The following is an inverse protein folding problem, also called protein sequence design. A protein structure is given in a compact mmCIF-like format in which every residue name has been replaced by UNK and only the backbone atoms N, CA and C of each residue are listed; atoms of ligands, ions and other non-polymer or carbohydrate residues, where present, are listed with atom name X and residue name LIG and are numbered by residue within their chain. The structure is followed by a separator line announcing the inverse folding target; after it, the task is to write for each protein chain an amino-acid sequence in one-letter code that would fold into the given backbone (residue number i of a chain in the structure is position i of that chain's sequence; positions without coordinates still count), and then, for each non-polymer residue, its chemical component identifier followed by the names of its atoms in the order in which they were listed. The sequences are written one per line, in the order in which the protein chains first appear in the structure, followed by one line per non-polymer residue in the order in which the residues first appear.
data_IF_467870596401
#
_entry.id   IF_467870596401
#
_cell.length_a   1.000
_cell.length_b   1.000
_cell.length_c   1.000
_cell.angle_alpha   90.00
_cell.angle_beta   90.00
_cell.angle_gamma   90.00
#
_symmetry.space_group_name_H-M   'P 1'
#
loop_
_entity.id
_entity.type
_entity.pdbx_description
1 polymer ?
#
# COMPACT_ATOMS: atom_id res chain seq x y z
N UNK A 1 26.68 15.35 27.30
CA UNK A 1 26.84 15.19 25.92
C UNK A 1 25.89 14.83 25.04
N UNK A 2 26.34 15.91 24.02
CA UNK A 2 24.76 16.55 23.11
C UNK A 2 25.68 15.69 21.94
N UNK A 3 25.20 14.83 21.29
CA UNK A 3 25.68 14.06 19.65
C UNK A 3 24.89 14.75 19.23
N UNK A 4 25.14 15.23 17.80
CA UNK A 4 24.16 15.81 16.81
C UNK A 4 23.76 15.10 15.76
N UNK A 5 22.28 14.15 15.80
CA UNK A 5 21.73 13.45 15.42
C UNK A 5 21.94 13.46 13.68
N UNK A 6 22.25 12.15 13.18
CA UNK A 6 22.46 11.71 11.75
C UNK A 6 21.06 12.06 11.19
N UNK A 7 21.52 11.93 9.48
CA UNK A 7 20.01 12.11 8.73
C UNK A 7 19.09 10.95 8.66
N UNK A 8 20.20 9.61 8.82
CA UNK A 8 19.33 8.32 9.04
C UNK A 8 18.58 8.32 10.28
N UNK A 9 19.14 8.69 11.64
CA UNK A 9 18.57 8.55 13.03
C UNK A 9 17.65 9.43 12.74
N UNK A 10 17.37 10.78 12.61
CA UNK A 10 15.86 11.05 12.04
C UNK A 10 15.21 10.73 11.53
N UNK A 11 15.32 9.80 10.41
CA UNK A 11 14.46 9.20 9.44
C UNK A 11 14.15 7.94 10.22
N UNK A 12 15.02 6.94 10.70
CA UNK A 12 14.21 6.29 11.93
C UNK A 12 13.53 6.69 12.95
N UNK A 13 13.21 7.94 13.18
CA UNK A 13 12.51 8.77 14.25
C UNK A 13 11.36 9.59 14.00
N UNK A 14 10.98 9.39 12.57
CA UNK A 14 9.99 10.42 11.81
C UNK A 14 9.07 8.95 11.48
N UNK A 15 7.94 9.78 11.00
CA UNK A 15 6.65 8.67 10.65
C UNK A 15 7.43 8.81 9.07
N UNK A 16 6.74 6.78 8.42
CA UNK A 16 6.21 6.29 9.37
C UNK A 16 7.17 5.08 10.20
N UNK A 17 8.47 5.10 10.06
CA UNK A 17 9.54 4.55 9.71
C UNK A 17 9.71 4.36 11.54
N UNK A 18 9.04 4.80 12.36
CA UNK A 18 8.73 4.74 13.80
C UNK A 18 7.83 4.03 14.44
N UNK A 19 7.13 3.61 13.61
CA UNK A 19 6.07 2.35 13.29
C UNK A 19 6.86 1.15 12.99
N UNK A 20 8.25 1.13 12.94
CA UNK A 20 8.36 -0.36 12.43
C UNK A 20 8.04 -0.62 10.90
N UNK A 21 7.14 0.42 10.59
CA UNK A 21 6.97 0.08 9.00
C UNK A 21 7.60 1.04 8.01
N UNK A 22 8.33 -0.08 6.84
CA UNK A 22 8.80 0.55 6.13
C UNK A 22 8.07 1.51 5.08
N UNK A 23 8.41 2.89 4.76
CA UNK A 23 7.19 4.06 4.22
C UNK A 23 7.01 3.78 2.27
N UNK A 24 8.03 2.87 1.72
CA UNK A 24 8.00 2.80 0.54
C UNK A 24 7.46 1.11 -0.05
N UNK A 25 7.11 0.32 0.67
CA UNK A 25 6.48 -0.89 0.39
C UNK A 25 4.99 -0.96 -0.29
N UNK A 26 4.24 -0.08 0.26
CA UNK A 26 3.10 0.21 0.15
C UNK A 26 2.56 1.26 -0.64
N UNK A 27 1.91 1.32 -1.65
CA UNK A 27 1.42 2.66 -2.45
C UNK A 27 0.18 2.55 -2.78
N UNK A 28 -0.81 3.67 -2.68
CA UNK A 28 -2.06 3.82 -3.11
C UNK A 28 -1.94 3.90 -4.72
N UNK A 29 -2.97 2.78 -5.21
CA UNK A 29 -3.54 2.55 -6.91
C UNK A 29 -4.47 3.11 -7.06
N UNK A 30 -5.47 2.92 -6.51
CA UNK A 30 -6.99 3.73 -6.42
C UNK A 30 -7.42 3.77 -4.96
N UNK A 31 -8.11 4.81 -5.09
CA UNK A 31 -9.37 4.70 -3.84
C UNK A 31 -10.51 4.29 -3.98
N UNK A 32 -11.04 4.34 -5.22
CA UNK A 32 -12.28 3.93 -5.06
C UNK A 32 -12.62 3.03 -6.92
N UNK A 33 -11.95 2.09 -7.31
CA UNK A 33 -12.08 1.39 -8.62
C UNK A 33 -12.24 -0.03 -8.42
N UNK A 34 -12.87 -0.75 -9.64
CA UNK A 34 -13.04 -1.65 -9.75
C UNK A 34 -12.16 -2.44 -9.62
N UNK A 35 -11.80 -4.07 -9.81
CA UNK A 35 -10.65 -5.33 -9.46
C UNK A 35 -9.57 -4.58 -11.01
N UNK A 36 -10.00 -4.58 -12.27
CA UNK A 36 -9.64 -4.65 -13.37
C UNK A 36 -8.50 -3.09 -13.10
N UNK A 37 -8.98 -1.87 -12.69
CA UNK A 37 -8.47 -0.85 -12.73
C UNK A 37 -7.64 -0.74 -11.62
N UNK A 38 -7.59 -1.64 -10.74
CA UNK A 38 -6.70 -1.47 -9.37
C UNK A 38 -5.42 -2.43 -9.77
N UNK A 39 -5.68 -3.83 -10.22
CA UNK A 39 -4.84 -4.24 -10.91
C UNK A 39 -3.56 -3.78 -12.33
N UNK A 40 -4.40 -2.66 -13.00
CA UNK A 40 -4.07 -1.69 -13.89
C UNK A 40 -3.11 -1.02 -13.20
N UNK A 41 -3.78 0.19 -11.80
CA UNK A 41 -3.14 1.20 -11.67
C UNK A 41 -1.65 0.77 -11.03
N UNK A 42 -1.31 -0.70 -10.52
CA UNK A 42 -0.35 -0.83 -9.60
C UNK A 42 0.57 -1.51 -10.86
N UNK A 43 0.39 -2.27 -11.92
CA UNK A 43 1.18 -2.59 -13.15
C UNK A 43 1.63 -1.34 -13.87
N UNK A 44 0.90 -0.11 -13.60
CA UNK A 44 1.39 1.03 -14.56
C UNK A 44 2.84 1.51 -14.36
N UNK A 45 3.14 1.01 -13.06
CA UNK A 45 4.14 1.98 -12.63
C UNK A 45 3.97 3.40 -11.66
N UNK A 46 2.97 3.21 -10.51
CA UNK A 46 2.67 4.35 -9.75
C UNK A 46 4.17 5.80 -9.61
N UNK A 47 3.53 6.41 -9.03
CA UNK A 47 4.96 7.79 -8.19
C UNK A 47 6.03 6.96 -7.90
N UNK A 48 6.96 6.52 -8.64
CA UNK A 48 8.48 6.27 -8.07
C UNK A 48 8.98 4.74 -9.09
N UNK A 49 8.21 5.13 -10.49
CA UNK A 49 8.62 3.73 -11.66
C UNK A 49 9.11 2.68 -11.48
N UNK A 50 9.15 2.08 -10.28
CA UNK A 50 9.02 0.94 -9.72
C UNK A 50 7.97 -0.37 -10.15
N UNK A 51 8.46 -1.43 -10.38
CA UNK A 51 7.14 -2.41 -10.86
C UNK A 51 6.93 -2.64 -9.30
N UNK A 52 5.31 -2.80 -9.60
CA UNK A 52 4.53 -3.15 -8.46
C UNK A 52 3.07 -3.99 -9.03
N UNK A 53 2.48 -4.60 -8.08
CA UNK A 53 1.25 -5.66 -7.99
C UNK A 53 0.28 -5.07 -7.30
N UNK A 54 -0.70 -5.58 -7.38
CA UNK A 54 -1.84 -5.50 -6.24
C UNK A 54 -1.09 -6.10 -5.37
N UNK A 55 -1.54 -5.79 -4.41
CA UNK A 55 -0.72 -6.30 -3.22
C UNK A 55 -1.98 -8.13 -3.14
N UNK A 56 -1.02 -8.82 -2.35
CA UNK A 56 -1.52 -10.17 -1.60
C UNK A 56 -2.14 -9.84 -0.69
N UNK A 57 -2.84 -11.01 0.18
CA UNK A 57 -3.34 -11.16 1.07
C UNK A 57 -2.55 -11.12 2.04
N UNK A 58 -1.85 -11.95 1.79
CA UNK A 58 -0.36 -11.95 2.57
C UNK A 58 0.43 -10.68 3.01
N UNK A 59 0.69 -9.82 1.59
CA UNK A 59 1.20 -8.76 2.12
C UNK A 59 0.38 -7.62 2.62
N UNK A 60 -0.92 -7.90 2.70
CA UNK A 60 -1.67 -7.05 3.43
C UNK A 60 -1.45 -7.00 4.85
N UNK A 61 -1.75 -8.68 4.99
CA UNK A 61 -1.44 -8.67 6.50
C UNK A 61 0.12 -8.60 7.66
N UNK A 62 1.05 -8.78 6.53
CA UNK A 62 2.40 -8.34 6.85
C UNK A 62 3.18 -6.87 7.32
N UNK A 63 1.54 -5.94 7.04
CA UNK A 63 2.29 -4.95 7.27
C UNK A 63 1.24 -3.50 6.54
N UNK A 64 0.52 -4.37 5.02
CA UNK A 64 0.08 -3.56 4.25
C UNK A 64 -1.16 -2.53 4.60
N UNK A 65 -1.95 -3.35 5.71
CA UNK A 65 -3.03 -2.57 6.21
C UNK A 65 -2.55 -1.42 7.06
N UNK A 66 -1.68 -1.66 7.72
CA UNK A 66 -0.84 -0.69 9.39
C UNK A 66 -0.25 0.58 8.34
N UNK A 67 0.44 0.34 6.77
CA UNK A 67 1.02 1.29 6.46
C UNK A 67 -0.02 2.17 5.64
N UNK A 68 -1.56 1.41 5.08
CA UNK A 68 -2.32 2.28 4.57
C UNK A 68 -3.50 3.11 5.20
N UNK A 69 -3.75 2.35 6.92
CA UNK A 69 -4.03 3.28 7.68
C UNK A 69 -3.24 4.69 8.34
N UNK A 70 -1.39 3.93 8.35
CA UNK A 70 -0.99 5.14 8.71
C UNK A 70 -0.99 6.29 7.51
N UNK A 71 -1.09 6.14 6.60
CA UNK A 71 -1.34 7.03 5.68
C UNK A 71 -2.43 7.54 5.87
N UNK A 72 -3.27 7.67 6.17
CA UNK A 72 -4.60 7.77 6.59
C UNK A 72 -5.56 7.07 5.09
N UNK A 73 -5.28 6.18 4.29
CA UNK A 73 -6.15 6.05 3.00
C UNK A 73 -7.42 4.67 3.77
N UNK A 74 -7.54 4.39 4.81
CA UNK A 74 -7.91 2.99 5.13
C UNK A 74 -8.64 3.84 6.04
N UNK A 75 -10.28 3.75 6.16
CA UNK A 75 -11.19 4.09 7.02
C UNK A 75 -11.66 2.79 7.78
N UNK A 76 -11.88 2.76 9.29
CA UNK A 76 -12.17 1.81 10.26
C UNK A 76 -12.39 0.36 9.17
N UNK A 77 -13.22 0.17 8.30
CA UNK A 77 -13.93 -0.97 7.76
C UNK A 77 -13.39 -1.08 6.48
N UNK A 78 -12.20 -0.55 5.76
CA UNK A 78 -11.07 -1.27 4.85
C UNK A 78 -12.40 -2.25 3.70
N UNK A 79 -12.60 -1.86 2.54
CA UNK A 79 -12.40 -2.83 1.70
C UNK A 79 -11.73 -2.75 0.60
N UNK A 80 -10.48 -3.64 0.84
CA UNK A 80 -9.40 -3.85 -0.26
C UNK A 80 -9.65 -4.74 -0.84
N UNK A 81 -9.08 -4.62 -2.33
CA UNK A 81 -8.86 -5.38 -3.26
C UNK A 81 -7.22 -5.98 -2.97
N UNK A 82 -7.93 -7.24 -3.09
CA UNK A 82 -6.27 -8.41 -3.59
C UNK A 82 -6.36 -9.53 -4.43
N UNK A 83 -4.71 -9.22 -5.05
CA UNK A 83 -4.56 -10.56 -6.18
C UNK A 83 -5.52 -11.61 -6.38
N UNK A 84 -5.72 -12.78 -5.31
CA UNK A 84 -6.34 -13.51 -5.11
C UNK A 84 -7.95 -13.31 -5.61
N UNK A 85 -8.46 -12.16 -5.60
CA UNK A 85 -9.53 -12.38 -6.02
C UNK A 85 -10.24 -12.43 -7.43
N UNK A 86 -9.17 -12.80 -8.43
CA UNK A 86 -8.85 -11.84 -9.75
C UNK A 86 -10.53 -12.68 -10.58
N UNK A 87 -10.75 -14.04 -10.49
CA UNK A 87 -11.80 -14.25 -10.73
C UNK A 87 -12.95 -14.12 -10.78
N UNK A 88 -13.09 -14.60 -9.43
CA UNK A 88 -14.88 -13.90 -8.83
C UNK A 88 -15.16 -12.46 -9.29
N UNK A 89 -13.91 -11.67 -9.11
CA UNK A 89 -14.44 -10.31 -8.88
C UNK A 89 -13.84 -9.14 -10.75
N UNK A 90 -13.66 -9.61 -11.25
CA UNK A 90 -13.25 -8.97 -12.58
C UNK A 90 -14.31 -8.25 -12.92
N UNK A 91 -15.86 -9.13 -13.09
CA UNK A 91 -17.04 -8.55 -13.79
C UNK A 91 -17.79 -8.00 -12.74
N UNK A 92 -17.28 -8.19 -11.33
CA UNK A 92 -18.58 -8.06 -9.98
C UNK A 92 -18.87 -6.37 -10.23
N UNK A 93 -18.51 -5.33 -11.49
CA UNK A 93 -18.97 -4.13 -10.73
C UNK A 93 -18.62 -3.41 -9.41
N UNK A 94 -18.24 -4.16 -8.52
CA UNK A 94 -18.05 -3.80 -6.74
C UNK A 94 -16.57 -2.50 -7.39
N UNK A 95 -16.56 -1.77 -6.42
CA UNK A 95 -15.25 -0.65 -6.39
C UNK A 95 -14.73 -0.92 -4.91
N UNK A 96 -13.61 -1.09 -4.87
CA UNK A 96 -12.82 -0.71 -3.43
C UNK A 96 -11.57 -0.32 -3.79
N UNK A 97 -10.91 -0.45 -2.35
CA UNK A 97 -9.30 0.73 -2.91
C UNK A 97 -8.62 -0.34 -3.40
N UNK A 98 -7.66 0.11 -3.84
CA UNK A 98 -5.97 -0.79 -4.26
C UNK A 98 -4.97 0.05 -3.83
N UNK A 99 -4.12 -1.29 -3.40
CA UNK A 99 -3.11 -0.98 -3.11
C UNK A 99 -2.51 -1.83 -3.51
N UNK A 100 -1.27 -1.15 -4.10
CA UNK A 100 0.21 -1.81 -4.63
C UNK A 100 1.38 -2.46 -3.87
N UNK A 101 1.63 -3.14 -3.85
CA UNK A 101 3.03 -3.88 -2.87
C UNK A 101 4.03 -3.80 -4.13
N UNK A 102 5.56 -3.54 -3.49
CA UNK A 102 6.66 -3.84 -4.40
C UNK A 102 6.51 -5.16 -4.51
N UNK A 103 7.10 -5.82 -5.86
CA UNK A 103 7.95 -6.90 -6.06
C UNK A 103 8.94 -7.36 -4.92
#
# INVERSE_FOLDING_TARGET
HTRAVGPDEIRALLYPSLTGVAGDFVRLGCASCTFTEASRGCSRGGAGGRPAHLCSLQELYSGGFHAARAAGWLAAAPEVWHDGEEDAQRFSGATRMGLCCAD
#
